data_IF_925589669348
#
_entry.id   IF_925589669348
#
_cell.length_a   1.000
_cell.length_b   1.000
_cell.length_c   1.000
_cell.angle_alpha   90.00
_cell.angle_beta   90.00
_cell.angle_gamma   90.00
#
_symmetry.space_group_name_H-M   'P 1'
#
loop_
_entity.id
_entity.type
_entity.pdbx_description
1 polymer ?
#
# COMPACT_ATOMS: atom_id res chain seq x y z
N UNK A 1 -2.81 -4.93 -26.85
CA UNK A 1 -3.49 -6.20 -26.79
C UNK A 1 -2.76 -6.11 -25.16
N UNK A 2 -3.35 -6.14 -24.04
CA UNK A 2 -2.99 -6.10 -23.09
C UNK A 2 -2.51 -7.30 -22.79
N UNK A 3 -1.11 -7.64 -22.39
CA UNK A 3 -0.65 -9.13 -21.75
C UNK A 3 -0.73 -9.30 -20.24
N UNK A 4 -1.37 -10.11 -20.05
CA UNK A 4 -1.46 -10.35 -18.41
C UNK A 4 -0.34 -11.02 -18.13
N UNK A 5 0.31 -11.04 -17.18
CA UNK A 5 1.92 -12.21 -16.46
C UNK A 5 0.93 -13.34 -16.28
N UNK A 6 -0.43 -13.21 -15.92
CA UNK A 6 -1.47 -14.56 -15.54
C UNK A 6 -2.18 -15.51 -16.35
N UNK A 7 -2.14 -15.01 -17.69
CA UNK A 7 -2.16 -15.58 -18.82
C UNK A 7 -1.42 -15.49 -19.97
N UNK A 8 -0.76 -16.93 -19.76
CA UNK A 8 0.12 -17.74 -20.55
C UNK A 8 -0.40 -17.75 -21.96
N UNK A 9 -0.08 -17.02 -23.27
CA UNK A 9 -0.56 -17.19 -24.07
C UNK A 9 0.43 -17.92 -25.05
N UNK A 10 0.77 -19.40 -25.18
CA UNK A 10 1.54 -20.14 -26.29
C UNK A 10 1.12 -20.19 -27.71
N UNK A 11 2.14 -19.36 -28.40
CA UNK A 11 2.36 -19.44 -30.22
C UNK A 11 2.35 -21.11 -30.43
N UNK A 12 1.50 -21.68 -30.83
CA UNK A 12 1.66 -22.99 -31.69
C UNK A 12 1.87 -22.71 -32.68
N UNK A 13 2.87 -23.13 -33.27
CA UNK A 13 3.85 -23.38 -34.80
C UNK A 13 3.02 -25.02 -35.71
N UNK A 14 2.81 -25.08 -36.61
CA UNK A 14 2.39 -25.99 -37.41
C UNK A 14 4.01 -26.25 -37.87
N UNK A 15 4.13 -27.65 -37.81
CA UNK A 15 5.25 -28.34 -38.35
C UNK A 15 5.19 -29.34 -39.07
N UNK A 16 4.81 -29.36 -40.40
CA UNK A 16 4.65 -30.67 -41.48
C UNK A 16 3.72 -31.64 -41.27
N UNK A 17 2.08 -31.44 -41.63
CA UNK A 17 1.27 -32.51 -40.77
C UNK A 17 0.41 -31.60 -40.09
N UNK A 18 -0.09 -32.65 -38.92
CA UNK A 18 -0.98 -32.80 -37.65
C UNK A 18 -0.27 -32.48 -36.68
N UNK A 19 1.13 -32.28 -36.68
CA UNK A 19 2.60 -31.92 -35.34
C UNK A 19 2.04 -30.52 -34.85
N UNK A 20 1.84 -30.09 -33.51
CA UNK A 20 2.01 -29.14 -33.25
C UNK A 20 2.80 -28.63 -32.81
N UNK A 21 3.65 -27.59 -32.67
CA UNK A 21 4.77 -27.61 -31.44
C UNK A 21 4.38 -26.51 -30.72
N UNK A 22 4.91 -26.86 -29.16
CA UNK A 22 4.42 -25.40 -28.46
C UNK A 22 6.10 -24.94 -28.10
N UNK A 23 6.07 -23.99 -28.45
CA UNK A 23 6.94 -23.10 -26.91
C UNK A 23 6.87 -22.50 -25.74
N UNK A 24 7.04 -23.51 -24.97
CA UNK A 24 6.67 -23.42 -23.39
C UNK A 24 7.44 -22.78 -22.93
N UNK A 25 7.99 -21.41 -22.55
CA UNK A 25 9.48 -21.31 -21.64
C UNK A 25 9.25 -21.05 -20.22
N UNK A 26 9.24 -21.66 -19.87
CA UNK A 26 8.66 -22.02 -18.26
C UNK A 26 8.90 -21.13 -17.30
N UNK A 27 10.41 -21.19 -17.55
CA UNK A 27 11.41 -20.02 -16.19
C UNK A 27 10.81 -18.52 -17.03
N UNK A 28 10.47 -18.45 -17.91
CA UNK A 28 10.64 -16.64 -18.29
C UNK A 28 8.98 -15.95 -17.73
N UNK A 29 8.20 -17.10 -17.78
CA UNK A 29 6.51 -17.19 -17.48
C UNK A 29 6.82 -17.04 -16.12
N UNK A 30 7.33 -17.85 -15.38
CA UNK A 30 7.68 -17.85 -13.96
C UNK A 30 8.05 -16.82 -13.24
N UNK A 31 9.00 -16.25 -13.77
CA UNK A 31 9.75 -14.57 -13.56
C UNK A 31 8.78 -13.35 -13.81
N UNK A 32 8.29 -13.57 -14.87
CA UNK A 32 7.28 -12.59 -15.02
C UNK A 32 6.08 -12.41 -14.01
N UNK A 33 5.39 -13.65 -13.79
CA UNK A 33 4.63 -14.18 -13.13
C UNK A 33 5.12 -13.25 -11.22
N UNK A 34 6.32 -13.50 -11.00
CA UNK A 34 6.89 -13.50 -9.71
C UNK A 34 6.75 -11.86 -9.71
N UNK A 35 7.53 -11.07 -10.95
CA UNK A 35 7.67 -9.40 -11.30
C UNK A 35 6.40 -9.06 -10.70
N UNK A 36 4.89 -9.43 -11.86
CA UNK A 36 3.78 -8.85 -11.21
C UNK A 36 3.65 -9.15 -9.98
N UNK A 37 3.73 -9.98 -9.35
CA UNK A 37 3.09 -10.12 -7.84
C UNK A 37 4.28 -9.27 -6.52
N UNK A 38 5.49 -9.03 -6.98
CA UNK A 38 5.91 -8.14 -6.54
C UNK A 38 5.76 -6.86 -6.41
N UNK A 39 5.15 -6.19 -7.85
CA UNK A 39 5.14 -4.76 -8.41
C UNK A 39 3.82 -4.67 -7.37
N UNK A 40 2.45 -5.75 -7.27
CA UNK A 40 1.24 -5.38 -6.61
C UNK A 40 1.65 -5.18 -5.22
N UNK A 41 2.85 -5.58 -4.62
CA UNK A 41 3.11 -5.74 -2.65
C UNK A 41 3.66 -4.49 -2.88
N UNK A 42 4.29 -3.72 -4.09
CA UNK A 42 5.14 -2.31 -3.99
C UNK A 42 3.81 -1.83 -4.12
N UNK A 43 3.23 -1.39 -4.55
CA UNK A 43 2.20 -0.60 -4.85
C UNK A 43 1.21 -0.35 -3.53
N UNK A 44 0.81 -1.37 -3.03
CA UNK A 44 0.25 -1.68 -1.63
C UNK A 44 1.31 -0.96 -0.64
N UNK A 45 2.33 -0.70 -0.70
CA UNK A 45 3.07 -0.65 -0.01
C UNK A 45 3.71 1.00 0.01
N UNK A 46 3.56 1.24 -0.79
CA UNK A 46 3.74 2.91 -1.66
C UNK A 46 2.25 3.81 -0.98
N UNK A 47 0.87 3.08 -1.17
CA UNK A 47 0.01 3.18 -0.84
C UNK A 47 -0.07 3.42 0.54
N UNK A 48 0.19 2.56 1.59
CA UNK A 48 0.53 2.64 2.74
C UNK A 48 1.16 3.99 3.30
N UNK A 49 2.73 3.95 2.61
CA UNK A 49 3.34 4.99 2.98
C UNK A 49 3.34 6.63 2.59
N UNK A 50 2.46 6.59 1.46
CA UNK A 50 1.41 7.69 0.95
C UNK A 50 0.77 8.38 1.87
N UNK A 51 -0.21 7.28 2.24
CA UNK A 51 -1.00 7.74 3.50
C UNK A 51 -0.61 8.18 4.42
N UNK A 52 0.35 7.79 4.85
CA UNK A 52 1.38 8.03 6.29
C UNK A 52 1.77 9.74 6.24
N UNK A 53 2.34 9.17 5.05
CA UNK A 53 2.69 11.07 4.95
C UNK A 53 1.62 12.29 4.87
N UNK A 54 1.00 11.74 4.13
CA UNK A 54 -0.13 12.96 3.78
C UNK A 54 -0.92 13.07 5.39
N UNK A 55 -1.04 11.73 6.54
CA UNK A 55 -1.71 12.03 7.80
C UNK A 55 -0.76 13.00 8.57
N UNK A 56 0.62 12.82 8.60
CA UNK A 56 1.38 13.67 9.53
C UNK A 56 1.44 14.88 8.75
N UNK A 57 1.44 15.42 7.74
CA UNK A 57 1.06 16.73 7.18
C UNK A 57 -0.60 16.99 7.59
N UNK A 58 -1.56 16.11 8.01
CA UNK A 58 -2.74 16.93 9.01
C UNK A 58 -2.84 16.79 10.26
N UNK A 59 -1.43 16.70 10.48
CA UNK A 59 -0.92 16.44 11.85
C UNK A 59 -0.98 15.48 12.58
N UNK A 60 -1.26 14.58 12.30
CA UNK A 60 -1.38 12.98 12.95
C UNK A 60 0.17 12.43 13.43
N UNK A 61 0.17 11.49 14.17
CA UNK A 61 1.24 10.93 14.74
C UNK A 61 0.92 9.68 14.46
N UNK A 62 1.54 8.85 13.81
CA UNK A 62 2.03 7.43 12.92
C UNK A 62 2.93 6.45 14.08
N UNK A 63 2.11 5.50 14.80
CA UNK A 63 3.05 4.68 15.76
C UNK A 63 3.60 3.59 15.08
N UNK A 64 4.58 3.29 14.81
CA UNK A 64 4.90 1.75 13.60
C UNK A 64 6.05 1.12 13.76
N UNK A 65 5.61 -0.21 14.22
CA UNK A 65 6.76 -1.34 14.52
C UNK A 65 7.59 -1.49 14.04
N UNK A 66 9.17 -2.17 14.68
CA UNK A 66 10.60 -2.38 14.45
C UNK A 66 9.83 -3.47 13.05
N UNK A 67 10.99 -3.11 12.37
CA UNK A 67 11.12 -4.25 10.75
C UNK A 67 11.99 -5.11 11.61
N UNK A 68 11.13 -6.74 11.16
CA UNK A 68 11.87 -7.66 12.36
C UNK A 68 12.97 -7.90 11.00
N UNK A 69 12.65 -7.99 9.63
CA UNK A 69 13.34 -8.32 8.55
C UNK A 69 13.38 -7.57 7.59
N UNK A 70 14.68 -6.57 7.19
CA UNK A 70 14.62 -5.66 6.36
C UNK A 70 14.50 -6.61 4.55
N UNK A 71 13.84 -6.37 3.66
CA UNK A 71 13.64 -6.51 2.53
C UNK A 71 14.73 -5.66 1.77
N UNK A 72 15.26 -6.86 0.91
CA UNK A 72 15.75 -5.55 -0.19
C UNK A 72 15.51 -5.63 -1.59
N UNK A 73 14.49 -6.67 -2.22
CA UNK A 73 13.94 -6.39 -3.57
C UNK A 73 12.60 -5.92 -3.47
N UNK A 74 12.08 -5.65 -2.23
CA UNK A 74 10.52 -5.05 -2.63
C UNK A 74 10.43 -4.55 -1.41
N UNK A 75 9.32 -2.95 -1.56
CA UNK A 75 9.06 -2.40 -0.43
C UNK A 75 7.89 -2.74 0.51
N UNK A 76 8.01 -2.55 1.68
CA UNK A 76 7.60 -3.36 2.86
C UNK A 76 6.40 -2.39 3.06
N UNK A 77 5.10 -3.56 3.48
CA UNK A 77 4.46 -2.73 4.35
C UNK A 77 4.57 -2.83 5.85
N UNK A 78 4.33 -1.47 6.53
CA UNK A 78 4.84 -1.57 7.98
C UNK A 78 3.32 -1.92 8.91
N UNK A 79 3.93 -2.10 9.98
CA UNK A 79 2.75 -2.34 10.93
C UNK A 79 2.75 -1.67 11.69
N UNK A 80 1.36 -0.74 11.23
CA UNK A 80 1.22 0.34 12.44
C UNK A 80 0.14 0.00 13.85
N UNK A 81 1.06 0.67 14.46
CA UNK A 81 0.61 0.49 16.09
C UNK A 81 -0.99 0.60 16.48
N UNK A 82 -0.69 2.13 16.53
CA UNK A 82 -1.54 3.02 16.60
C UNK A 82 -1.35 4.39 16.25
N UNK A 83 -2.05 5.05 15.82
CA UNK A 83 -2.04 6.66 15.07
C UNK A 83 -2.98 7.76 16.15
N UNK A 84 -2.57 8.42 16.33
CA UNK A 84 -2.94 9.89 17.08
C UNK A 84 -3.00 10.92 16.98
N UNK A 85 -4.12 11.86 16.74
CA UNK A 85 -4.09 12.86 16.87
C UNK A 85 -5.00 13.63 18.40
N UNK A 86 -4.12 14.84 18.21
CA UNK A 86 -3.71 15.91 19.64
C UNK A 86 -3.93 15.32 20.74
N UNK A 87 -2.93 14.24 21.14
CA UNK A 87 -2.57 13.72 21.55
C UNK A 87 -3.43 12.38 22.39
N UNK A 88 -4.99 12.34 21.86
CA UNK A 88 -5.82 11.27 21.08
C UNK A 88 -5.33 10.00 20.46
N UNK A 89 -5.12 8.90 20.29
CA UNK A 89 -5.60 7.68 20.10
C UNK A 89 -6.46 7.56 19.29
N UNK A 90 -6.98 7.55 18.10
CA UNK A 90 -7.46 7.58 17.21
C UNK A 90 -7.52 6.16 16.48
N UNK A 91 -6.74 5.44 16.12
CA UNK A 91 -6.90 3.78 15.71
C UNK A 91 -5.95 3.18 16.60
N UNK A 92 -5.92 1.73 16.89
CA UNK A 92 -5.56 0.77 17.66
C UNK A 92 -5.41 -0.20 17.52
N UNK A 93 -4.57 -0.84 16.67
CA UNK A 93 -4.51 -2.12 16.21
C UNK A 93 -4.48 -3.24 16.72
N UNK A 94 -3.95 -3.23 18.90
CA UNK A 94 -4.16 -4.06 19.57
C UNK A 94 -5.81 -4.24 19.57
N UNK A 95 -6.39 -3.98 19.46
CA UNK A 95 -8.13 -3.77 19.84
C UNK A 95 -9.06 -4.72 18.63
N UNK A 96 -8.61 -4.56 17.90
CA UNK A 96 -9.44 -5.26 16.59
C UNK A 96 -9.30 -6.87 16.58
N UNK A 97 -10.56 -7.14 16.42
CA UNK A 97 -11.38 -8.47 16.49
C UNK A 97 -11.57 -8.69 15.19
N UNK A 98 -10.99 -9.94 14.96
CA UNK A 98 -11.47 -10.52 13.73
C UNK A 98 -11.55 -11.97 13.48
N UNK A 99 -11.74 -12.46 12.58
CA UNK A 99 -11.98 -14.07 12.67
C UNK A 99 -10.91 -14.18 11.69
N UNK A 100 -9.91 -15.52 11.83
CA UNK A 100 -8.83 -15.62 11.09
C UNK A 100 -8.49 -17.38 11.10
N UNK A 101 -7.85 -17.80 10.08
CA UNK A 101 -7.65 -19.49 9.75
C UNK A 101 -6.38 -19.87 10.28
N UNK A 102 -5.20 -18.31 10.54
CA UNK A 102 -3.85 -18.81 11.10
C UNK A 102 -3.26 -17.18 10.35
N UNK A 103 -1.81 -17.19 11.05
CA UNK A 103 -1.22 -16.16 11.09
C UNK A 103 -1.05 -15.87 10.36
N UNK A 104 -0.87 -15.97 8.97
CA UNK A 104 -0.69 -15.37 7.70
C UNK A 104 -2.18 -14.44 7.35
N UNK A 105 -3.19 -15.05 7.45
CA UNK A 105 -4.27 -14.51 6.96
C UNK A 105 -4.68 -13.32 7.80
N UNK A 106 -4.63 -13.66 9.21
CA UNK A 106 -4.67 -12.51 10.45
C UNK A 106 -3.93 -11.32 9.86
N UNK A 107 -2.63 -11.75 9.06
CA UNK A 107 -2.02 -10.28 8.86
C UNK A 107 -2.12 -9.45 7.63
N UNK A 108 -2.83 -10.26 6.68
CA UNK A 108 -3.51 -9.50 5.98
C UNK A 108 -4.52 -8.96 6.06
N UNK A 109 -5.53 -9.58 7.27
CA UNK A 109 -6.65 -8.58 7.82
C UNK A 109 -6.29 -7.54 8.26
N UNK A 110 -5.03 -7.64 9.27
CA UNK A 110 -4.05 -6.48 9.97
C UNK A 110 -3.76 -5.16 8.56
N UNK A 111 -3.25 -5.70 7.94
CA UNK A 111 -2.78 -4.99 7.03
C UNK A 111 -4.03 -3.98 6.00
N UNK A 112 -5.21 -4.61 5.61
CA UNK A 112 -6.29 -4.70 5.00
C UNK A 112 -6.88 -3.45 6.47
N UNK A 113 -7.80 -3.61 7.11
CA UNK A 113 -8.31 -2.60 7.87
C UNK A 113 -7.45 -1.50 8.44
N UNK A 114 -6.16 -2.41 8.74
CA UNK A 114 -5.31 -0.74 8.97
C UNK A 114 -5.45 0.19 7.65
N UNK A 115 -4.92 -0.44 6.23
CA UNK A 115 -5.00 0.84 5.48
C UNK A 115 -6.61 1.59 5.20
N UNK A 116 -7.42 0.63 5.58
CA UNK A 116 -8.89 1.06 5.37
C UNK A 116 -9.08 1.91 6.36
N UNK A 117 -8.93 2.26 7.97
CA UNK A 117 -8.93 3.30 8.69
C UNK A 117 -8.27 4.61 8.28
N UNK A 118 -6.74 4.09 8.07
CA UNK A 118 -6.09 5.14 7.11
C UNK A 118 -6.93 6.07 6.36
N UNK A 119 -7.15 5.62 5.46
CA UNK A 119 -8.25 6.12 4.32
C UNK A 119 -9.32 6.40 5.25
N UNK A 120 -10.07 6.30 5.94
CA UNK A 120 -11.18 7.17 6.54
C UNK A 120 -10.41 7.99 7.60
N UNK A 121 -9.36 8.13 7.79
CA UNK A 121 -8.75 9.21 8.61
C UNK A 121 -8.23 10.31 8.00
N UNK A 122 -7.86 10.00 6.45
CA UNK A 122 -7.97 11.03 5.21
C UNK A 122 -9.33 11.25 5.27
N UNK A 123 -10.40 11.28 4.60
CA UNK A 123 -11.47 11.35 4.95
C UNK A 123 -11.76 12.85 5.48
N UNK A 124 -11.41 12.36 7.20
CA UNK A 124 -11.97 13.13 7.64
C UNK A 124 -11.24 14.50 7.58
N UNK A 125 -9.95 14.45 7.24
CA UNK A 125 -9.04 15.77 6.97
C UNK A 125 -9.42 16.28 5.68
N UNK A 126 -10.67 16.50 5.02
CA UNK A 126 -10.92 17.39 4.10
C UNK A 126 -10.65 16.39 2.69
N UNK A 127 -9.25 15.39 2.64
CA UNK A 127 -9.06 14.88 1.40
C UNK A 127 -9.90 13.98 1.04
N UNK A 128 -10.27 14.25 -0.66
CA UNK A 128 -10.90 13.49 -1.24
C UNK A 128 -10.36 12.34 -1.64
N UNK A 129 -11.20 11.01 -1.35
CA UNK A 129 -10.54 9.97 -1.89
C UNK A 129 -11.22 9.33 -3.17
N UNK A 130 -10.72 8.91 -4.48
CA UNK A 130 -11.16 7.79 -4.93
C UNK A 130 -10.96 6.47 -5.05
N UNK A 131 -11.31 5.67 -4.73
CA UNK A 131 -10.86 4.07 -4.57
C UNK A 131 -11.12 3.45 -6.40
N UNK A 132 -10.05 2.58 -6.47
CA UNK A 132 -10.60 1.63 -7.31
C UNK A 132 -11.25 0.83 -7.70
N UNK A 133 -12.02 0.84 -8.38
CA UNK A 133 -12.81 -0.76 -8.69
C UNK A 133 -11.85 -2.05 -8.52
N UNK A 134 -12.57 -2.77 -7.58
CA UNK A 134 -11.39 -4.02 -6.94
C UNK A 134 -12.56 -5.19 -7.16
N UNK A 135 -12.31 -6.63 -7.65
CA UNK A 135 -13.41 -7.88 -8.03
C UNK A 135 -13.39 -7.97 -6.47
N UNK A 136 -14.84 -8.02 -6.03
CA UNK A 136 -15.40 -8.38 -4.86
C UNK A 136 -15.17 -9.82 -4.18
N UNK A 137 -14.43 -9.41 -3.12
CA UNK A 137 -14.12 -11.02 -2.42
C UNK A 137 -15.39 -11.72 -2.30
N UNK A 138 -14.76 -13.28 -2.60
CA UNK A 138 -16.02 -14.67 -2.77
C UNK A 138 -16.13 -14.72 -1.31
N UNK A 139 -14.87 -14.86 -0.42
CA UNK A 139 -14.93 -15.16 0.82
C UNK A 139 -15.91 -14.43 2.05
N UNK A 140 -17.12 -15.56 2.44
CA UNK A 140 -17.71 -14.70 3.42
C UNK A 140 -17.15 -14.24 4.86
N UNK A 141 -16.84 -12.96 5.01
CA UNK A 141 -16.41 -12.06 6.16
C UNK A 141 -14.97 -12.00 5.94
N UNK A 142 -14.38 -12.00 4.96
CA UNK A 142 -13.31 -11.37 4.04
C UNK A 142 -13.09 -9.70 3.97
N UNK A 143 -11.92 -9.51 4.38
CA UNK A 143 -11.55 -8.15 4.62
C UNK A 143 -10.42 -7.38 3.44
N UNK A 144 -11.42 -7.30 2.41
CA UNK A 144 -10.08 -5.90 1.16
C UNK A 144 -9.65 -5.16 1.33
N UNK A 145 -9.00 -4.90 1.02
CA UNK A 145 -7.87 -3.44 1.08
C UNK A 145 -8.11 -2.68 -0.14
N UNK A 146 -8.36 -1.44 0.83
CA UNK A 146 -8.96 -0.51 -0.50
C UNK A 146 -7.61 -0.02 -1.39
N UNK A 147 -7.79 0.72 -2.52
CA UNK A 147 -7.29 1.32 -2.84
C UNK A 147 -7.80 2.28 -4.09
N UNK A 148 -6.36 3.08 -3.68
CA UNK A 148 -6.74 4.39 -4.06
C UNK A 148 -6.71 4.65 -5.77
N UNK A 149 -7.36 4.87 -6.43
CA UNK A 149 -7.33 5.52 -7.76
C UNK A 149 -6.44 6.94 -7.55
N UNK A 150 -7.02 7.60 -7.01
CA UNK A 150 -6.42 9.18 -7.04
C UNK A 150 -6.55 9.74 -5.85
N UNK A 151 -6.34 10.86 -5.00
CA UNK A 151 -6.39 11.66 -4.09
C UNK A 151 -6.83 13.43 -4.75
N UNK A 152 -7.41 14.17 -4.26
CA UNK A 152 -7.44 15.23 -4.28
C UNK A 152 -6.87 15.94 -2.51
N UNK A 153 -5.63 16.95 -2.50
CA UNK A 153 -5.56 17.44 -1.06
C UNK A 153 -5.47 18.74 -1.16
N UNK A 154 -6.45 19.55 -1.02
CA UNK A 154 -6.60 21.30 -1.08
C UNK A 154 -6.46 21.49 -2.75
N UNK A 155 -7.31 21.04 -3.18
CA UNK A 155 -7.55 21.26 -4.29
C UNK A 155 -6.61 20.80 -5.41
N UNK A 156 -5.70 19.83 -4.99
CA UNK A 156 -4.26 19.57 -6.02
C UNK A 156 -4.91 17.98 -6.13
N UNK A 157 -4.81 17.68 -7.65
CA UNK A 157 -4.87 16.03 -7.94
C UNK A 157 -3.66 15.35 -7.71
N UNK A 158 -3.80 13.87 -7.00
CA UNK A 158 -2.86 12.95 -7.45
C UNK A 158 -3.52 11.97 -7.92
N UNK A 159 -2.72 11.84 -9.00
CA UNK A 159 -3.35 10.19 -9.70
C UNK A 159 -2.81 9.08 -9.16
N UNK A 160 -2.81 8.12 -9.70
CA UNK A 160 -2.09 6.59 -9.05
C UNK A 160 -0.65 6.88 -9.17
N UNK A 161 -0.19 7.18 -10.73
CA UNK A 161 1.12 7.65 -10.70
C UNK A 161 1.84 8.37 -9.61
N UNK A 162 1.49 9.15 -9.43
CA UNK A 162 2.16 10.50 -7.89
C UNK A 162 2.08 9.63 -6.86
N UNK A 163 0.52 8.82 -6.76
CA UNK A 163 1.06 8.41 -5.22
C UNK A 163 1.85 7.14 -5.10
N UNK A 164 2.60 6.38 -6.58
CA UNK A 164 2.93 5.39 -6.17
C UNK A 164 4.51 6.50 -5.75
N UNK A 165 4.45 7.05 -6.89
CA UNK A 165 6.07 7.77 -6.69
C UNK A 165 6.60 8.16 -5.51
N UNK A 166 5.41 9.18 -4.87
CA UNK A 166 5.60 9.71 -3.33
C UNK A 166 5.51 8.76 -2.10
N UNK A 167 4.44 7.71 -2.32
CA UNK A 167 4.95 6.61 -1.51
C UNK A 167 5.64 5.72 -1.33
N UNK A 168 6.52 5.46 -2.72
CA UNK A 168 7.89 4.97 -2.72
C UNK A 168 8.91 5.67 -1.96
N UNK A 169 8.86 6.96 -1.70
CA UNK A 169 9.80 7.96 -1.55
C UNK A 169 9.80 7.86 -0.04
N UNK A 170 8.38 7.86 0.59
CA UNK A 170 8.18 8.10 1.85
C UNK A 170 8.54 6.72 2.66
N UNK A 171 8.28 5.64 1.76
CA UNK A 171 8.28 4.17 2.03
C UNK A 171 9.76 4.11 2.42
N UNK A 172 10.78 5.17 1.62
CA UNK A 172 12.20 4.42 1.82
C UNK A 172 12.63 5.57 3.18
N UNK A 173 12.02 6.44 3.28
CA UNK A 173 11.99 7.15 4.65
C UNK A 173 11.91 7.15 6.43
N UNK A 174 10.52 6.13 5.73
CA UNK A 174 9.70 5.21 6.98
C UNK A 174 11.17 4.09 7.29
N UNK A 175 11.38 3.65 6.17
CA UNK A 175 12.52 2.28 6.27
C UNK A 175 14.09 2.68 7.22
N UNK A 176 14.08 3.65 6.75
CA UNK A 176 15.63 4.07 7.04
C UNK A 176 14.85 4.24 9.12
N UNK A 177 14.17 4.58 9.05
CA UNK A 177 13.62 4.86 10.93
C UNK A 177 13.44 3.65 11.42
N UNK A 178 12.55 3.22 10.89
CA UNK A 178 12.55 1.48 11.31
C UNK A 178 13.29 0.55 11.28
N UNK A 179 14.66 1.11 10.81
CA UNK A 179 15.65 -0.41 10.90
C UNK A 179 16.50 -0.21 12.71
N UNK A 180 15.59 0.27 13.62
CA UNK A 180 16.06 0.43 14.88
C UNK A 180 15.26 -0.47 16.55
N UNK A 181 15.63 -0.87 16.98
CA UNK A 181 15.34 -2.31 17.76
C UNK A 181 13.70 -1.79 18.60
N UNK A 182 13.66 -0.44 18.57
CA UNK A 182 11.87 0.18 18.93
C UNK A 182 11.28 0.11 17.85
N UNK A 183 11.50 0.85 16.24
CA UNK A 183 10.36 0.50 15.81
C UNK A 183 10.50 2.14 15.26
N UNK A 184 9.38 2.82 14.70
CA UNK A 184 9.53 4.31 14.35
C UNK A 184 8.64 5.11 14.68
N UNK A 185 8.48 6.04 15.04
CA UNK A 185 7.31 6.94 15.10
C UNK A 185 7.24 7.93 14.16
N UNK A 186 6.27 8.39 13.10
CA UNK A 186 5.90 9.32 12.56
C UNK A 186 5.03 10.28 13.00
N UNK A 187 5.83 11.84 13.48
CA UNK A 187 5.63 12.73 14.30
C UNK A 187 4.64 13.54 12.83
N UNK A 188 2.99 14.73 14.20
CA UNK A 188 2.86 15.26 13.32
C UNK A 188 3.58 16.34 12.45
N UNK A 189 3.12 17.06 11.43
CA UNK A 189 3.98 18.34 10.36
C UNK A 189 5.58 17.83 10.44
N UNK A 190 6.05 16.11 10.04
CA UNK A 190 7.40 15.63 10.18
C UNK A 190 7.73 16.64 8.61
N UNK A 191 9.10 17.08 8.57
CA UNK A 191 9.33 17.80 7.21
C UNK A 191 9.98 17.31 6.50
N UNK A 192 10.41 15.41 7.19
CA UNK A 192 10.75 14.79 5.54
C UNK A 192 9.43 14.00 5.27
N UNK A 193 8.35 14.24 5.29
CA UNK A 193 7.46 14.27 4.37
C UNK A 193 6.63 15.35 3.76
N UNK A 194 6.95 16.49 3.68
CA UNK A 194 7.12 17.79 2.87
C UNK A 194 7.03 17.21 1.36
N UNK A 195 6.30 17.29 0.48
CA UNK A 195 6.59 17.61 -0.92
C UNK A 195 5.98 19.04 -1.44
N UNK A 196 6.50 19.67 -2.49
CA UNK A 196 6.27 20.58 -2.70
C UNK A 196 4.83 20.89 -3.31
N UNK A 197 4.39 19.69 -4.27
CA UNK A 197 3.14 19.49 -4.26
C UNK A 197 1.85 19.20 -3.18
N UNK A 198 2.70 18.97 -1.60
CA UNK A 198 1.70 18.82 -0.45
C UNK A 198 1.65 19.62 0.17
N UNK A 199 2.19 20.80 0.40
CA UNK A 199 2.84 21.71 1.31
C UNK A 199 1.88 22.56 1.33
N UNK A 200 0.64 22.89 0.86
CA UNK A 200 -0.43 23.86 1.08
C UNK A 200 -1.41 23.31 2.06
N UNK A 201 -1.20 22.21 3.22
CA UNK A 201 -1.98 21.46 4.20
C UNK A 201 -1.97 22.97 5.15
N UNK A 202 -1.36 23.92 5.13
CA UNK A 202 -1.17 24.39 6.51
C UNK A 202 -1.91 25.74 6.62
N UNK A 203 -2.66 25.92 5.70
CA UNK A 203 -4.01 26.77 5.51
C UNK A 203 -5.06 26.08 5.54
N UNK A 204 -6.07 25.88 6.41
CA UNK A 204 -7.06 26.01 7.06
C UNK A 204 -7.17 25.34 8.60
N UNK A 205 -6.69 26.10 9.71
CA UNK A 205 -6.71 25.73 10.93
C UNK A 205 -7.72 27.18 11.56
N UNK A 206 -8.96 26.57 12.20
CA UNK A 206 -10.09 27.35 13.01
C UNK A 206 -10.91 26.12 13.46
#
# INVERSE_FOLDING_TARGET
>A
MISSAFITRVPFHIEDGNVFVMNYEEKKVKNEMINAKRESKNRDAAQQAFIVGVLSQSGYEVNINRLYKRGNMTYQMFTINNVKKDDKVVFDASHLEFEYDGLKEKRQYLDAITNNYLIELLNKCGVIVEERKTRKVIKPNSIAMKRLNSVTINGKFFGFRHINEIGCHFNQIIRSRTSTKSGSVVLPYDVSFECPNLSSIRSESC
#
